data_IF_327209238986
#
_entry.id   IF_327209238986
#
_cell.length_a   1.000
_cell.length_b   1.000
_cell.length_c   1.000
_cell.angle_alpha   90.00
_cell.angle_beta   90.00
_cell.angle_gamma   90.00
#
_symmetry.space_group_name_H-M   'P 1'
#
loop_
_entity.id
_entity.type
_entity.pdbx_description
1 polymer ?
#
# COMPACT_ATOMS: atom_id res chain seq x y z
N UNK A 1 -17.61 2.29 -4.01
CA UNK A 1 -16.61 3.21 -4.51
C UNK A 1 -15.67 2.58 -4.54
N UNK A 2 -14.48 2.73 -5.83
CA UNK A 2 -14.08 2.60 -6.97
C UNK A 2 -12.40 2.95 -6.15
N UNK A 3 -11.32 2.27 -6.29
CA UNK A 3 -9.59 2.32 -5.64
C UNK A 3 -9.13 1.69 -6.53
N UNK A 4 -7.78 2.50 -6.50
CA UNK A 4 -6.63 1.44 -7.59
C UNK A 4 -5.98 0.79 -6.06
N UNK A 5 -5.53 -0.63 -6.95
CA UNK A 5 -4.47 -1.15 -6.04
C UNK A 5 -3.31 -1.65 -6.94
N UNK A 6 -1.97 -1.13 -5.99
CA UNK A 6 -1.05 -1.20 -6.66
C UNK A 6 -0.30 -2.78 -5.94
N UNK A 7 0.20 -4.37 -7.02
CA UNK A 7 0.97 -4.89 -6.09
C UNK A 7 2.12 -5.06 -6.76
N UNK A 8 2.92 -5.17 -5.48
CA UNK A 8 4.40 -5.25 -5.12
C UNK A 8 4.64 -6.92 -5.68
N UNK A 9 6.07 -7.51 -5.93
CA UNK A 9 6.43 -8.23 -6.12
C UNK A 9 5.93 -9.49 -6.29
N UNK A 10 6.06 -10.66 -5.27
CA UNK A 10 5.21 -11.90 -5.61
C UNK A 10 3.63 -11.81 -5.20
N UNK A 11 3.44 -10.99 -5.34
CA UNK A 11 1.45 -10.33 -4.69
C UNK A 11 0.79 -10.72 -6.00
N UNK A 12 1.31 -9.99 -7.02
CA UNK A 12 1.58 -9.65 -9.12
C UNK A 12 1.14 -11.93 -9.15
N UNK A 13 2.00 -12.26 -9.01
CA UNK A 13 1.69 -13.81 -8.99
C UNK A 13 0.34 -14.46 -8.30
N UNK A 14 0.08 -14.54 -7.25
CA UNK A 14 -0.89 -14.06 -6.49
C UNK A 14 -2.48 -14.40 -6.91
N UNK A 15 -2.32 -12.90 -7.24
CA UNK A 15 -3.32 -12.18 -7.52
C UNK A 15 -3.70 -12.78 -8.95
N UNK A 16 -4.75 -12.11 -9.37
CA UNK A 16 -5.12 -12.50 -10.93
C UNK A 16 -6.04 -11.01 -11.46
N UNK A 17 -5.79 -10.81 -12.64
CA UNK A 17 -6.73 -10.10 -13.46
C UNK A 17 -6.18 -8.30 -12.63
N UNK A 18 -5.45 -8.28 -12.60
CA UNK A 18 -4.51 -7.08 -12.43
C UNK A 18 -3.33 -6.34 -14.13
N UNK A 19 -3.10 -5.47 -14.35
CA UNK A 19 -3.11 -4.91 -15.39
C UNK A 19 -1.00 -4.63 -14.85
N UNK A 20 0.07 -5.67 -15.22
CA UNK A 20 1.30 -5.07 -14.72
C UNK A 20 1.44 -4.82 -13.34
N UNK A 21 0.64 -5.06 -12.74
CA UNK A 21 0.37 -4.65 -11.01
C UNK A 21 -0.56 -4.42 -10.70
N UNK A 22 -1.52 -3.44 -11.34
CA UNK A 22 -2.33 -2.90 -11.40
C UNK A 22 -4.03 -3.25 -11.33
N UNK A 23 -4.66 -3.16 -10.50
CA UNK A 23 -6.02 -3.60 -10.51
C UNK A 23 -6.88 -2.68 -9.90
N UNK A 24 -8.14 -2.38 -10.25
CA UNK A 24 -9.18 -1.07 -9.65
C UNK A 24 -10.10 -2.62 -9.29
N UNK A 25 -10.35 -2.05 -7.92
CA UNK A 25 -11.22 -2.52 -6.62
C UNK A 25 -12.76 -1.94 -6.36
N UNK A 26 -13.31 -2.64 -6.61
CA UNK A 26 -14.85 -2.12 -6.00
C UNK A 26 -14.82 -2.17 -4.41
N UNK A 27 -15.64 -1.23 -3.88
CA UNK A 27 -15.45 -1.80 -2.13
C UNK A 27 -17.14 -1.46 -2.31
N UNK A 28 -17.47 -1.66 -0.67
CA UNK A 28 -18.92 -0.50 -0.51
C UNK A 28 -18.07 0.30 0.01
N UNK A 29 -19.06 2.18 0.47
CA UNK A 29 -18.88 3.42 1.14
C UNK A 29 -18.76 3.49 2.70
N UNK A 30 -17.19 3.84 2.64
CA UNK A 30 -16.82 3.86 4.02
C UNK A 30 -15.87 1.87 4.49
N UNK A 31 -15.63 1.15 3.40
CA UNK A 31 -14.92 0.38 3.52
C UNK A 31 -13.56 0.72 4.32
N UNK A 32 -12.45 0.25 5.20
CA UNK A 32 -11.15 0.09 5.34
C UNK A 32 -10.20 -0.62 4.46
N UNK A 33 -9.01 -0.73 4.81
CA UNK A 33 -8.24 -1.21 4.17
C UNK A 33 -8.07 -2.76 4.65
N UNK A 34 -8.48 -3.16 5.80
CA UNK A 34 -8.91 -4.20 5.99
C UNK A 34 -9.50 -5.17 4.89
N UNK A 35 -11.07 -4.53 5.03
CA UNK A 35 -11.39 -4.85 3.83
C UNK A 35 -11.61 -5.11 2.59
N UNK A 36 -10.19 -4.15 2.06
CA UNK A 36 -9.98 -4.43 1.14
C UNK A 36 -9.20 -5.72 0.93
N UNK A 37 -8.06 -5.94 1.66
CA UNK A 37 -7.35 -7.18 2.22
C UNK A 37 -8.46 -8.76 1.65
N UNK A 38 -9.39 -8.49 2.68
CA UNK A 38 -10.07 -10.11 2.83
C UNK A 38 -10.77 -9.70 1.41
N UNK A 39 -11.38 -8.22 1.10
CA UNK A 39 -11.74 -8.91 -1.03
C UNK A 39 -10.83 -9.50 -1.88
N UNK A 40 -9.19 -9.11 -1.62
CA UNK A 40 -8.35 -9.96 -2.43
C UNK A 40 -8.06 -10.96 -2.08
N UNK A 41 -8.55 -11.91 -0.52
CA UNK A 41 -8.30 -13.00 -0.56
C UNK A 41 -6.73 -12.77 0.12
N UNK A 42 -6.27 -11.72 0.62
CA UNK A 42 -5.44 -11.54 1.41
C UNK A 42 -5.26 -11.08 2.70
N UNK A 43 -4.58 -12.31 3.46
CA UNK A 43 -4.13 -12.36 4.98
C UNK A 43 -3.30 -11.35 5.54
N UNK A 44 -3.92 -10.41 6.43
CA UNK A 44 -2.86 -9.45 7.19
C UNK A 44 -1.48 -9.64 7.25
N UNK A 45 -1.25 -11.35 7.31
CA UNK A 45 0.07 -11.98 7.81
C UNK A 45 0.97 -11.87 6.37
N UNK A 46 0.26 -11.71 5.18
CA UNK A 46 1.16 -12.00 3.97
C UNK A 46 1.31 -10.39 3.31
N UNK A 47 0.96 -9.37 4.12
CA UNK A 47 0.83 -7.64 3.76
C UNK A 47 1.51 -6.98 4.94
N UNK A 48 2.56 -6.42 4.58
CA UNK A 48 2.95 -5.51 5.63
C UNK A 48 3.10 -4.47 5.63
N UNK A 49 3.44 -3.64 4.17
CA UNK A 49 3.27 -2.67 3.91
C UNK A 49 2.07 -2.00 2.99
N UNK A 50 1.32 -1.23 3.59
CA UNK A 50 -0.01 -0.49 3.17
C UNK A 50 0.82 1.18 2.44
N UNK A 51 0.49 1.10 1.57
CA UNK A 51 0.64 3.10 1.23
C UNK A 51 -0.51 3.45 0.63
N UNK A 52 -1.00 4.28 1.34
CA UNK A 52 -1.99 5.38 0.81
C UNK A 52 -1.78 6.19 0.39
N UNK A 53 -2.21 6.48 -1.09
CA UNK A 53 -1.52 7.69 -1.49
C UNK A 53 -0.58 8.25 -1.66
N UNK A 54 0.54 7.01 -1.37
CA UNK A 54 2.17 7.56 -1.47
C UNK A 54 2.34 7.63 -0.57
N UNK A 55 1.57 7.54 0.50
CA UNK A 55 1.69 7.66 2.16
C UNK A 55 1.74 5.99 2.71
N UNK A 56 2.99 5.61 3.74
CA UNK A 56 3.24 4.42 4.26
C UNK A 56 1.48 4.86 5.53
N UNK A 57 1.08 3.80 5.75
CA UNK A 57 0.06 3.81 6.89
C UNK A 57 0.35 2.68 8.00
N UNK A 58 0.09 2.93 9.26
CA UNK A 58 0.11 1.73 10.21
C UNK A 58 -1.03 1.18 10.60
N UNK A 59 -2.48 1.97 10.72
CA UNK A 59 -3.58 1.18 10.67
C UNK A 59 -4.37 1.37 9.90
N UNK A 60 -5.50 0.57 10.36
CA UNK A 60 -6.72 0.37 9.72
C UNK A 60 -7.06 1.59 9.05
N UNK A 61 -7.01 2.24 7.79
CA UNK A 61 -7.90 3.37 7.55
C UNK A 61 -9.26 3.02 6.90
N UNK A 62 -10.23 4.17 6.60
CA UNK A 62 -11.25 4.06 6.05
C UNK A 62 -10.64 4.60 4.59
N UNK A 63 -11.03 4.19 3.77
CA UNK A 63 -10.79 4.21 2.09
C UNK A 63 -11.92 5.31 1.48
N UNK A 64 -11.44 5.83 0.60
CA UNK A 64 -12.66 6.96 -0.32
C UNK A 64 -12.04 6.31 -2.23
N UNK A 65 -13.10 6.76 -2.56
CA UNK A 65 -13.38 6.82 -4.18
C UNK A 65 -12.00 7.57 -5.15
N UNK A 66 -11.34 6.84 -5.18
CA UNK A 66 -10.05 7.22 -6.03
C UNK A 66 -8.67 7.08 -5.51
N UNK A 67 -8.72 6.89 -4.03
CA UNK A 67 -7.53 6.10 -3.14
C UNK A 67 -7.00 5.41 -4.30
N UNK A 68 -5.85 5.27 -3.94
CA UNK A 68 -4.30 4.41 -4.51
C UNK A 68 -3.58 3.93 -3.27
N UNK A 69 -3.97 2.43 -3.56
CA UNK A 69 -4.06 1.48 -2.16
C UNK A 69 -2.33 0.66 -3.33
N UNK A 70 -1.15 0.80 -2.30
CA UNK A 70 0.10 -0.22 -2.70
C UNK A 70 -0.28 -1.09 -1.48
N UNK A 71 0.48 -2.32 -1.74
CA UNK A 71 0.14 -3.80 -1.10
C UNK A 71 1.62 -4.56 -1.17
N UNK A 72 2.53 -4.32 -0.28
CA UNK A 72 3.55 -5.03 -0.54
C UNK A 72 3.65 -6.24 0.77
N UNK A 73 4.48 -7.27 0.33
CA UNK A 73 4.71 -8.45 1.20
C UNK A 73 5.35 -8.26 1.91
N UNK A 74 5.06 -9.08 3.09
CA UNK A 74 6.03 -8.74 4.26
C UNK A 74 7.34 -9.32 3.86
N UNK A 75 8.03 -9.66 3.16
CA UNK A 75 9.51 -10.17 2.82
C UNK A 75 10.19 -8.70 2.02
N UNK A 76 9.10 -8.36 1.43
CA UNK A 76 9.73 -6.57 1.22
C UNK A 76 9.40 -5.47 1.74
N UNK A 77 8.57 -5.64 2.70
CA UNK A 77 8.17 -4.84 3.70
C UNK A 77 9.36 -3.77 4.22
N UNK A 78 10.60 -4.29 4.41
CA UNK A 78 11.33 -3.46 5.20
C UNK A 78 12.73 -3.12 4.32
N UNK A 79 12.69 -3.47 2.92
CA UNK A 79 13.47 -2.87 1.92
C UNK A 79 12.73 -1.94 1.05
N UNK A 80 11.21 -1.64 1.44
CA UNK A 80 10.41 -1.05 0.87
C UNK A 80 10.14 0.12 1.91
N UNK A 81 10.47 0.23 2.52
CA UNK A 81 10.12 1.22 4.14
C UNK A 81 11.14 2.02 4.04
N UNK A 82 12.37 1.21 3.98
CA UNK A 82 13.76 1.72 4.05
C UNK A 82 14.04 2.73 3.14
N UNK A 83 13.79 2.23 1.40
CA UNK A 83 13.78 3.08 0.73
C UNK A 83 12.82 4.09 0.43
N UNK A 84 11.62 3.73 0.82
CA UNK A 84 10.77 5.22 1.34
C UNK A 84 11.25 6.06 2.06
N UNK A 85 12.22 5.45 3.27
CA UNK A 85 12.37 6.64 4.00
C UNK A 85 13.96 7.35 3.74
N UNK A 86 14.64 6.92 3.04
CA UNK A 86 15.45 7.39 1.77
C UNK A 86 15.02 8.67 0.88
N UNK A 87 13.90 8.21 0.58
CA UNK A 87 13.31 8.91 -0.44
C UNK A 87 12.29 10.10 0.08
N UNK A 88 11.89 9.80 1.43
CA UNK A 88 11.25 10.57 2.13
C UNK A 88 12.07 12.57 2.53
N UNK A 89 11.15 13.57 1.47
CA UNK A 89 11.63 14.88 1.78
C UNK A 89 12.29 15.23 3.35
N UNK A 90 11.08 14.81 4.20
CA UNK A 90 11.19 15.33 5.55
C UNK A 90 12.42 14.73 6.35
N UNK A 91 13.06 13.60 5.95
CA UNK A 91 13.97 13.14 5.96
C UNK A 91 15.29 13.66 6.18
N UNK A 92 15.74 14.42 4.76
CA UNK A 92 16.42 14.88 4.07
C UNK A 92 16.35 16.20 5.16
N UNK A 93 15.03 17.32 5.47
CA UNK A 93 14.80 18.41 5.91
C UNK A 93 15.35 18.48 7.29
N UNK A 94 15.68 17.23 8.16
CA UNK A 94 16.06 17.17 9.56
C UNK A 94 17.67 16.98 9.28
N UNK A 95 18.31 16.53 7.74
CA UNK A 95 19.60 16.56 7.90
C UNK A 95 20.00 17.90 7.11
N UNK A 96 19.12 18.78 6.70
CA UNK A 96 19.79 20.12 6.31
C UNK A 96 19.84 21.37 7.28
N UNK A 97 18.97 20.88 8.09
CA UNK A 97 19.01 22.25 9.28
C UNK A 97 20.30 21.70 10.71
N UNK A 98 21.24 20.97 9.97
CA UNK A 98 22.18 20.64 11.14
C UNK A 98 23.35 21.29 10.40
N UNK A 99 23.52 22.58 9.74
CA UNK A 99 24.28 22.91 9.66
C UNK A 99 24.59 24.44 9.23
#
# INVERSE_FOLDING_TARGET
MLISIKLGGPLRKRISGHDRGELSLELEQGSKVSDALIKLGLDGDVVRVLMLNGRPIAEDKALKTGDRLALFPRELAFNVCTAISFFNPLVREAHSKKT
#
